data_IF_768740058589
#
_entry.id   IF_768740058589
#
_cell.length_a   1.000
_cell.length_b   1.000
_cell.length_c   1.000
_cell.angle_alpha   90.00
_cell.angle_beta   90.00
_cell.angle_gamma   90.00
#
_symmetry.space_group_name_H-M   'P 1'
#
loop_
_entity.id
_entity.type
_entity.pdbx_description
1 polymer ?
#
# COMPACT_ATOMS: atom_id res chain seq x y z
N UNK A 1 -8.94 -4.33 20.09
CA UNK A 1 -7.70 -5.46 20.41
C UNK A 1 -7.89 -6.19 19.07
N UNK A 2 -7.28 -5.92 17.73
CA UNK A 2 -7.44 -6.45 16.77
C UNK A 2 -6.15 -7.32 16.87
N UNK A 3 -6.19 -9.09 16.79
CA UNK A 3 -4.61 -9.37 17.20
C UNK A 3 -4.16 -9.02 15.60
N UNK A 4 -3.69 -8.47 14.94
CA UNK A 4 -2.50 -8.63 13.54
C UNK A 4 -1.88 -9.33 13.77
N UNK A 5 -1.45 -10.36 14.13
CA UNK A 5 -0.36 -11.27 14.76
C UNK A 5 0.39 -11.67 12.78
N UNK A 6 1.39 -12.46 13.03
CA UNK A 6 2.09 -12.88 12.39
C UNK A 6 1.59 -14.41 11.63
N UNK A 7 0.35 -14.97 12.10
CA UNK A 7 -0.18 -15.84 11.32
C UNK A 7 -1.12 -15.78 9.96
N UNK A 8 -1.35 -14.54 9.44
CA UNK A 8 -1.89 -14.59 7.98
C UNK A 8 -0.65 -14.70 6.94
N UNK A 9 0.66 -14.70 7.16
CA UNK A 9 1.58 -15.22 6.23
C UNK A 9 2.59 -16.97 5.80
N UNK A 10 1.25 -17.89 7.17
CA UNK A 10 1.49 -19.25 6.72
C UNK A 10 0.31 -20.07 6.13
N UNK A 11 -0.80 -19.79 6.11
CA UNK A 11 -2.32 -20.28 6.01
C UNK A 11 -2.75 -20.03 4.53
N UNK A 12 -2.13 -19.48 3.63
CA UNK A 12 -2.53 -19.36 2.38
C UNK A 12 -1.47 -20.27 0.91
N UNK A 13 -1.14 -21.29 2.22
CA UNK A 13 -0.18 -22.18 0.93
C UNK A 13 -0.29 -23.57 1.59
N UNK A 14 -1.72 -23.74 1.29
CA UNK A 14 -2.17 -25.20 1.54
C UNK A 14 -3.75 -25.46 0.48
N UNK A 15 -3.48 -26.12 -0.64
CA UNK A 15 -4.44 -26.46 -1.69
C UNK A 15 -4.20 -26.07 -3.00
N UNK A 16 -2.64 -26.51 -3.57
CA UNK A 16 -2.96 -26.39 -4.61
C UNK A 16 -2.47 -28.19 -5.56
N UNK A 17 -3.48 -29.15 -5.64
CA UNK A 17 -3.34 -30.72 -5.86
C UNK A 17 -2.19 -30.72 -6.93
N UNK A 18 -1.06 -30.82 -5.99
CA UNK A 18 0.38 -31.47 -6.85
C UNK A 18 -0.17 -33.38 -6.77
N UNK A 19 -0.44 -34.04 -7.38
CA UNK A 19 -0.17 -35.04 -7.68
C UNK A 19 1.65 -35.85 -7.42
N UNK A 20 1.76 -36.34 -5.84
CA UNK A 20 3.03 -36.41 -5.39
C UNK A 20 3.42 -37.88 -6.47
N UNK A 21 3.94 -37.86 -7.17
CA UNK A 21 5.13 -39.19 -7.61
C UNK A 21 6.79 -38.92 -6.76
N UNK A 22 6.25 -39.57 -5.96
CA UNK A 22 7.62 -39.84 -5.05
C UNK A 22 9.11 -40.08 -5.24
N UNK A 23 9.74 -38.54 -5.34
CA UNK A 23 10.97 -38.62 -5.33
C UNK A 23 11.18 -37.05 -5.12
N UNK A 24 11.77 -37.01 -3.51
CA UNK A 24 12.31 -36.22 -2.58
C UNK A 24 11.69 -34.90 -3.11
N UNK A 25 10.47 -34.34 -1.43
CA UNK A 25 9.89 -33.06 -1.48
C UNK A 25 10.99 -32.06 -1.20
N UNK A 26 11.46 -31.05 -2.11
CA UNK A 26 12.09 -30.02 -1.27
C UNK A 26 10.84 -28.85 -1.05
N UNK A 27 10.91 -28.28 0.36
CA UNK A 27 9.60 -27.01 0.28
C UNK A 27 10.44 -25.78 -0.44
N UNK A 28 11.41 -25.87 -0.78
CA UNK A 28 11.88 -24.62 -1.12
C UNK A 28 11.87 -24.29 -2.18
N UNK A 29 11.87 -25.20 -3.19
CA UNK A 29 11.99 -25.40 -4.96
C UNK A 29 10.38 -24.76 -5.49
N UNK A 30 9.64 -23.99 -4.58
CA UNK A 30 7.84 -23.75 -5.33
C UNK A 30 8.28 -22.16 -6.13
N UNK A 31 9.42 -21.73 -5.28
CA UNK A 31 9.31 -20.29 -5.80
C UNK A 31 10.22 -19.81 -6.76
N UNK A 32 11.22 -20.85 -7.15
CA UNK A 32 11.60 -20.67 -8.66
C UNK A 32 11.24 -20.39 -9.77
N UNK A 33 10.59 -18.79 -9.80
CA UNK A 33 10.03 -18.06 -10.42
C UNK A 33 11.06 -18.22 -11.30
N UNK A 34 10.58 -18.84 -13.23
CA UNK A 34 11.32 -19.07 -14.15
C UNK A 34 11.50 -17.39 -14.48
N UNK A 35 12.66 -16.66 -14.71
CA UNK A 35 13.16 -15.61 -14.95
C UNK A 35 12.92 -15.42 -16.44
N UNK A 36 11.55 -15.41 -17.14
CA UNK A 36 11.06 -14.97 -18.27
C UNK A 36 11.65 -13.28 -18.45
N UNK A 37 12.96 -13.44 -18.32
CA UNK A 37 13.38 -11.76 -18.98
C UNK A 37 12.71 -11.76 -20.17
N UNK A 38 11.58 -10.81 -20.07
CA UNK A 38 10.71 -10.37 -21.22
C UNK A 38 9.22 -10.31 -20.74
N UNK A 39 8.48 -11.14 -19.67
CA UNK A 39 7.10 -10.49 -19.53
C UNK A 39 7.17 -9.60 -18.21
N UNK A 40 6.92 -8.46 -18.27
CA UNK A 40 6.43 -7.72 -17.24
C UNK A 40 5.58 -8.27 -16.01
N UNK A 41 6.02 -7.85 -15.10
CA UNK A 41 4.71 -8.70 -14.27
C UNK A 41 3.09 -8.38 -14.03
N UNK A 42 2.71 -9.25 -13.80
CA UNK A 42 0.86 -8.62 -13.98
C UNK A 42 0.44 -7.49 -13.48
N UNK A 43 -0.34 -6.71 -14.10
CA UNK A 43 -0.77 -5.48 -13.47
C UNK A 43 -2.37 -5.97 -12.91
N UNK A 44 -2.81 -5.63 -11.66
CA UNK A 44 -3.67 -6.01 -11.12
C UNK A 44 -4.51 -3.96 -10.28
N UNK A 45 -5.82 -3.88 -10.30
CA UNK A 45 -6.36 -2.75 -9.69
C UNK A 45 -6.04 -2.52 -8.69
N UNK A 46 -5.49 -1.08 -7.82
CA UNK A 46 -5.37 -0.92 -6.80
C UNK A 46 -6.68 -0.45 -6.41
N UNK A 47 -7.61 -1.43 -5.58
CA UNK A 47 -9.05 -0.82 -5.25
C UNK A 47 -8.54 -0.01 -3.98
N UNK A 48 -9.62 1.44 -4.12
CA UNK A 48 -9.61 2.69 -2.63
C UNK A 48 -10.74 2.19 -1.99
N UNK A 49 -10.63 1.96 -1.23
CA UNK A 49 -12.21 2.24 -0.21
C UNK A 49 -11.51 3.55 0.63
N UNK A 50 -12.76 3.39 1.30
CA UNK A 50 -13.29 4.89 2.26
C UNK A 50 -14.09 4.80 3.76
N UNK A 51 -13.62 4.91 4.38
CA UNK A 51 -14.44 4.71 6.10
C UNK A 51 -15.00 6.29 6.65
N UNK A 52 -16.22 5.87 6.36
CA UNK A 52 -17.06 7.42 6.59
C UNK A 52 -16.68 8.00 8.10
N UNK A 53 -17.35 6.79 9.49
CA UNK A 53 -16.83 7.63 10.53
C UNK A 53 -15.38 7.96 10.87
N UNK A 54 -14.11 6.98 9.82
CA UNK A 54 -12.42 7.64 10.09
C UNK A 54 -12.32 8.93 9.56
N UNK A 55 -12.89 9.12 7.94
CA UNK A 55 -12.88 10.09 6.96
C UNK A 55 -11.06 9.61 6.23
N UNK A 56 -11.37 8.58 6.38
CA UNK A 56 -9.74 7.67 6.39
C UNK A 56 -10.39 7.26 4.71
N UNK A 57 -9.30 7.62 3.94
CA UNK A 57 -8.99 6.35 2.45
C UNK A 57 -8.01 5.45 2.68
N UNK A 58 -8.18 4.15 2.22
CA UNK A 58 -7.43 2.75 2.03
C UNK A 58 -7.13 2.18 0.26
N UNK A 59 -5.99 1.96 0.68
CA UNK A 59 -6.14 1.18 -0.84
C UNK A 59 -4.78 -0.14 -0.80
N UNK A 60 -5.20 -1.30 -1.95
CA UNK A 60 -5.27 -2.38 -1.77
C UNK A 60 -5.06 -3.29 -3.01
N UNK A 61 -4.11 -4.02 -3.38
CA UNK A 61 -4.12 -4.48 -4.44
C UNK A 61 -4.22 -6.53 -3.99
N UNK A 62 -4.17 -6.78 -2.29
CA UNK A 62 -4.46 -8.33 -1.72
C UNK A 62 -5.69 -8.60 -2.35
N UNK A 63 -6.24 -9.09 -2.75
CA UNK A 63 -8.40 -9.22 -2.75
C UNK A 63 -8.35 -10.53 -1.46
N UNK A 64 -7.58 -10.94 -0.42
CA UNK A 64 -7.93 -11.10 0.93
C UNK A 64 -8.70 -9.68 1.50
N UNK A 65 -7.46 -9.18 1.57
CA UNK A 65 -7.94 -7.81 2.65
C UNK A 65 -8.96 -7.10 1.70
N UNK A 66 -9.32 -6.93 0.09
CA UNK A 66 -10.17 -6.22 -0.34
C UNK A 66 -11.69 -7.42 -0.38
N UNK A 67 -11.64 -8.63 -0.04
CA UNK A 67 -12.68 -9.27 -0.03
C UNK A 67 -13.11 -9.18 1.53
N UNK A 68 -12.40 -8.80 2.64
CA UNK A 68 -12.84 -8.76 3.90
C UNK A 68 -13.09 -7.52 4.21
N UNK A 69 -12.63 -6.00 3.67
CA UNK A 69 -12.91 -4.89 3.44
C UNK A 69 -14.44 -4.74 2.81
N UNK A 70 -14.83 -5.73 1.69
CA UNK A 70 -16.46 -5.39 1.04
C UNK A 70 -16.93 -5.94 1.70
N UNK A 71 -16.53 -7.32 2.20
CA UNK A 71 -17.99 -7.83 3.19
C UNK A 71 -18.19 -6.89 4.30
N UNK A 72 -17.35 -6.53 4.59
CA UNK A 72 -17.51 -5.68 6.04
C UNK A 72 -17.85 -6.72 7.50
N UNK A 73 -17.47 -7.94 7.05
CA UNK A 73 -17.83 -9.09 8.08
C UNK A 73 -16.31 -9.10 9.61
N UNK A 74 -15.70 -8.83 9.15
CA UNK A 74 -14.45 -8.70 9.49
C UNK A 74 -14.13 -7.32 9.88
N UNK A 75 -14.12 -6.87 9.27
CA UNK A 75 -13.18 -5.35 8.91
C UNK A 75 -14.49 -4.90 8.86
N UNK A 76 -15.00 -3.78 9.63
CA UNK A 76 -16.53 -2.81 9.20
C UNK A 76 -16.16 -1.50 9.28
N UNK A 77 -17.04 -0.87 8.23
CA UNK A 77 -17.05 0.66 8.10
C UNK A 77 -16.17 1.21 6.69
N UNK A 78 -16.16 0.13 5.99
CA UNK A 78 -15.14 0.61 4.56
C UNK A 78 -16.41 0.28 3.52
N UNK A 79 -16.30 1.05 2.47
CA UNK A 79 -16.95 0.82 1.16
C UNK A 79 -15.54 1.40 0.37
N UNK A 80 -15.80 0.65 -0.71
CA UNK A 80 -15.79 0.91 -2.35
C UNK A 80 -15.54 2.14 -2.33
N UNK A 81 -14.91 3.08 -2.98
CA UNK A 81 -15.32 4.26 -3.78
C UNK A 81 -15.64 3.89 -5.18
N UNK A 82 -15.07 3.33 -5.79
CA UNK A 82 -15.17 2.84 -7.23
C UNK A 82 -14.42 3.06 -7.98
N UNK A 83 -13.49 3.83 -7.30
CA UNK A 83 -11.65 4.46 -7.97
C UNK A 83 -11.11 3.35 -7.76
N UNK A 84 -10.42 3.07 -9.10
CA UNK A 84 -9.02 2.55 -8.65
C UNK A 84 -7.75 2.64 -10.10
N UNK A 85 -6.97 2.00 -9.66
CA UNK A 85 -6.08 2.49 -10.35
C UNK A 85 -4.95 1.11 -10.78
N UNK A 86 -3.78 0.80 -11.55
CA UNK A 86 -2.97 -0.21 -12.00
C UNK A 86 -1.44 -0.27 -10.90
N UNK A 87 -1.35 -1.28 -10.57
CA UNK A 87 0.15 -1.62 -9.98
C UNK A 87 0.14 -3.24 -10.14
N UNK A 88 1.68 -3.62 -10.18
CA UNK A 88 2.26 -4.59 -10.59
C UNK A 88 2.51 -5.35 -9.59
N UNK A 89 1.76 -6.33 -9.60
CA UNK A 89 1.98 -7.62 -8.05
C UNK A 89 2.99 -7.93 -7.92
N UNK A 90 4.10 -8.08 -8.79
CA UNK A 90 5.71 -8.37 -8.43
C UNK A 90 6.67 -7.52 -9.24
N UNK A 91 7.91 -7.58 -8.76
CA UNK A 91 8.83 -6.59 -9.71
C UNK A 91 9.06 -6.32 -11.32
N UNK A 92 8.60 -5.33 -11.79
CA UNK A 92 8.69 -4.94 -13.31
C UNK A 92 10.14 -4.41 -13.59
N UNK A 93 10.41 -3.70 -14.82
CA UNK A 93 11.30 -3.44 -15.50
C UNK A 93 11.16 -1.41 -14.93
N UNK A 94 11.78 -0.95 -14.30
CA UNK A 94 11.65 0.52 -13.41
C UNK A 94 10.73 0.43 -13.05
N UNK A 95 10.33 -0.64 -12.10
CA UNK A 95 9.26 -0.39 -10.87
C UNK A 95 10.50 -0.28 -9.42
N UNK A 96 9.62 0.15 -8.91
CA UNK A 96 9.83 -0.32 -7.43
C UNK A 96 9.06 -0.58 -6.61
N UNK A 97 9.48 -1.18 -5.51
CA UNK A 97 8.45 -1.87 -4.29
C UNK A 97 8.09 -0.34 -3.54
N UNK A 98 6.42 -0.77 -3.00
CA UNK A 98 5.32 0.18 -2.09
C UNK A 98 5.48 -0.26 -0.80
N UNK A 99 6.38 0.71 0.11
CA UNK A 99 6.23 0.02 1.43
C UNK A 99 5.01 0.46 2.02
N UNK A 100 4.33 -0.24 3.17
CA UNK A 100 3.57 0.04 4.14
C UNK A 100 3.80 0.32 5.31
N UNK A 101 3.04 1.01 6.28
CA UNK A 101 2.99 1.53 7.25
C UNK A 101 1.54 1.21 7.81
N UNK A 102 1.46 0.73 9.10
CA UNK A 102 0.47 1.01 9.85
C UNK A 102 0.50 2.21 10.74
N UNK A 103 -0.51 3.11 10.85
CA UNK A 103 -0.77 4.19 11.97
C UNK A 103 -1.78 3.89 12.90
N UNK A 104 -1.64 3.49 13.59
CA UNK A 104 -2.44 2.37 15.09
C UNK A 104 -3.14 3.04 15.24
N UNK A 105 -4.68 2.70 15.78
CA UNK A 105 -5.65 3.97 16.85
C UNK A 105 -4.70 4.59 18.21
N UNK A 106 -5.37 5.89 17.71
CA UNK A 106 -4.49 6.57 19.01
C UNK A 106 -3.43 7.60 18.32
N UNK A 107 -2.85 7.15 16.86
CA UNK A 107 -2.12 7.75 16.11
C UNK A 107 -2.51 8.08 14.89
N UNK A 108 -4.19 8.15 14.50
CA UNK A 108 -4.50 7.78 13.54
C UNK A 108 -5.59 7.19 12.84
N UNK A 109 -5.22 5.65 13.16
CA UNK A 109 -6.03 4.23 12.79
C UNK A 109 -6.12 4.49 11.10
N UNK A 110 -4.65 4.65 10.51
CA UNK A 110 -4.35 4.56 9.13
C UNK A 110 -3.54 4.09 8.61
N UNK A 111 -3.20 4.35 6.94
CA UNK A 111 -2.20 3.65 6.46
C UNK A 111 -1.72 4.71 6.15
N UNK A 112 0.02 4.65 5.41
CA UNK A 112 0.89 5.03 4.60
C UNK A 112 2.03 4.08 3.69
N UNK A 113 1.62 5.03 2.66
CA UNK A 113 2.02 3.90 2.09
C UNK A 113 3.73 4.65 0.69
N UNK A 114 4.66 4.47 0.33
CA UNK A 114 5.65 5.20 -0.11
C UNK A 114 6.20 3.96 -1.37
N UNK A 115 6.21 4.56 -2.74
CA UNK A 115 7.59 4.33 -3.72
C UNK A 115 8.83 4.40 -3.61
N UNK A 116 9.45 5.41 -2.35
CA UNK A 116 10.62 6.26 -2.26
C UNK A 116 11.37 5.46 -1.41
N UNK A 117 12.52 4.55 -1.75
CA UNK A 117 13.03 3.43 -0.78
C UNK A 117 13.86 4.39 0.15
N UNK A 118 14.15 5.93 -0.23
CA UNK A 118 14.58 6.77 1.28
C UNK A 118 13.67 7.24 1.74
N UNK A 119 12.15 7.29 1.56
CA UNK A 119 10.97 8.09 2.49
C UNK A 119 10.54 6.56 3.31
N UNK A 120 10.77 5.60 2.84
CA UNK A 120 10.34 4.31 3.54
C UNK A 120 11.40 4.30 4.49
N UNK A 121 12.87 4.42 4.76
CA UNK A 121 13.79 3.63 5.38
C UNK A 121 14.05 5.09 6.32
N UNK A 122 13.71 6.20 6.07
CA UNK A 122 13.40 7.45 7.12
C UNK A 122 12.69 7.14 7.97
N UNK A 123 11.17 6.89 7.71
CA UNK A 123 9.96 6.83 8.67
C UNK A 123 10.57 5.12 9.28
N UNK A 124 11.04 4.11 8.93
CA UNK A 124 10.83 3.06 9.52
C UNK A 124 12.53 3.22 10.64
N UNK A 125 13.31 3.99 10.50
CA UNK A 125 14.27 4.47 11.26
C UNK A 125 13.59 5.57 11.98
N UNK A 126 12.77 6.32 11.62
CA UNK A 126 12.07 7.53 13.06
C UNK A 126 11.23 6.36 13.77
N UNK A 127 10.60 5.97 13.40
CA UNK A 127 9.11 4.86 13.79
C UNK A 127 10.09 3.88 15.25
N UNK A 128 11.32 3.64 14.95
CA UNK A 128 11.78 2.62 16.25
C UNK A 128 13.32 3.30 16.70
N UNK A 129 13.55 4.18 16.37
CA UNK A 129 15.11 5.04 16.76
C UNK A 129 14.70 6.21 17.52
N UNK A 130 14.58 6.16 18.89
CA UNK A 130 14.08 7.65 19.90
C UNK A 130 15.47 8.23 19.30
N UNK A 131 16.39 8.38 19.11
CA UNK A 131 17.28 9.61 19.39
C UNK A 131 16.87 10.23 17.55
N UNK A 132 16.19 9.45 16.63
CA UNK A 132 15.89 10.07 14.96
C UNK A 132 14.65 11.58 15.83
N UNK A 133 15.51 12.83 14.73
CA UNK A 133 14.42 14.38 14.94
C UNK A 133 13.40 13.85 14.83
N UNK A 134 12.57 13.27 14.34
CA UNK A 134 11.29 12.94 13.87
C UNK A 134 10.78 12.07 14.50
N UNK A 135 11.64 11.22 15.38
CA UNK A 135 10.98 10.10 16.34
C UNK A 135 8.97 10.56 17.09
N UNK A 136 9.07 11.91 17.40
CA UNK A 136 7.89 12.28 17.99
C UNK A 136 6.49 12.25 17.14
N UNK A 137 6.82 12.10 15.34
CA UNK A 137 5.56 11.56 15.03
C UNK A 137 5.49 10.48 14.32
N UNK A 138 6.13 9.68 14.38
CA UNK A 138 6.41 8.07 13.91
C UNK A 138 6.69 6.99 14.98
N UNK A 139 6.77 7.70 16.09
CA UNK A 139 6.28 6.93 16.89
C UNK A 139 5.33 5.69 17.04
N UNK A 140 5.52 4.25 17.19
CA UNK A 140 4.57 3.24 16.95
C UNK A 140 4.20 3.44 15.98
N UNK A 141 4.25 3.39 14.72
CA UNK A 141 4.39 3.23 13.27
C UNK A 141 4.50 1.95 13.24
N UNK A 142 3.83 1.09 12.83
CA UNK A 142 4.22 -0.48 12.69
C UNK A 142 4.50 -0.65 10.65
N UNK A 143 5.99 -0.72 10.47
CA UNK A 143 6.14 -1.50 9.22
C UNK A 143 5.42 -2.39 8.81
N UNK A 144 4.33 -2.92 7.99
CA UNK A 144 3.25 -3.72 7.40
C UNK A 144 4.04 -4.76 6.57
N UNK A 145 4.62 -3.71 5.14
CA UNK A 145 5.13 -4.43 4.05
C UNK A 145 6.24 -3.75 3.51
N UNK A 146 7.36 -4.02 3.63
CA UNK A 146 8.49 -3.92 2.74
C UNK A 146 8.17 -3.84 1.07
N UNK A 147 6.97 -4.09 0.55
CA UNK A 147 6.43 -4.11 -1.18
C UNK A 147 5.13 -4.69 -0.91
N UNK A 148 4.31 -3.79 -0.62
CA UNK A 148 2.78 -4.17 -0.66
C UNK A 148 2.35 -4.49 -1.92
N UNK A 149 2.66 -3.47 -3.09
CA UNK A 149 2.94 -3.60 -4.46
C UNK A 149 4.21 -3.04 -5.31
N UNK A 150 4.04 -2.96 -6.55
CA UNK A 150 5.11 -2.31 -7.25
C UNK A 150 4.64 -1.25 -8.49
N UNK A 151 5.66 0.01 -8.42
CA UNK A 151 4.90 0.90 -9.30
C UNK A 151 6.33 1.72 -10.04
N UNK A 152 6.74 2.00 -11.27
CA UNK A 152 7.36 3.20 -11.65
C UNK A 152 7.47 4.18 -10.54
N UNK A 153 8.63 5.02 -10.27
CA UNK A 153 8.25 6.48 -9.74
C UNK A 153 8.70 7.54 -10.49
N UNK A 154 8.27 8.66 -10.67
CA UNK A 154 8.22 9.65 -11.02
C UNK A 154 9.64 10.36 -11.52
N UNK A 155 9.71 10.86 -12.36
CA UNK A 155 11.83 11.79 -12.40
C UNK A 155 11.21 13.20 -12.49
N UNK A 156 11.54 14.05 -11.27
CA UNK A 156 11.47 15.13 -11.05
C UNK A 156 10.01 15.51 -11.13
N UNK A 157 8.59 14.57 -10.61
CA UNK A 157 7.29 15.09 -10.45
C UNK A 157 6.37 14.46 -11.91
N UNK A 158 7.10 14.01 -12.74
CA UNK A 158 6.63 13.55 -14.37
C UNK A 158 6.67 11.63 -13.97
N UNK A 159 5.58 10.87 -14.72
CA UNK A 159 5.60 9.85 -15.10
C UNK A 159 5.91 9.96 -16.71
N UNK A 160 6.91 8.20 -17.01
CA UNK A 160 7.20 8.11 -17.93
C UNK A 160 5.92 8.05 -18.83
N UNK A 161 6.27 7.91 -20.30
CA UNK A 161 5.06 7.58 -21.32
C UNK A 161 4.59 5.76 -21.40
N UNK A 162 3.30 6.11 -21.56
CA UNK A 162 2.84 4.47 -20.80
C UNK A 162 2.74 4.26 -19.27
N UNK A 163 2.57 5.39 -18.64
CA UNK A 163 2.39 5.32 -17.31
C UNK A 163 1.07 6.54 -16.76
N UNK A 164 0.33 6.35 -15.80
CA UNK A 164 -0.05 7.29 -15.52
C UNK A 164 -0.16 8.39 -13.89
N UNK A 165 0.01 9.56 -14.03
CA UNK A 165 0.63 9.71 -12.26
C UNK A 165 -0.75 9.32 -11.42
N UNK A 166 -0.05 9.19 -10.26
CA UNK A 166 -0.31 9.00 -8.84
C UNK A 166 -0.22 10.40 -7.67
N UNK A 167 -1.26 11.04 -7.41
CA UNK A 167 -1.24 11.74 -6.71
C UNK A 167 -0.95 11.24 -5.12
N UNK A 168 -0.29 11.67 -4.05
CA UNK A 168 -0.53 11.81 -3.23
C UNK A 168 -1.06 13.12 -2.53
N UNK A 169 -1.96 12.97 -1.46
CA UNK A 169 -2.96 14.19 -1.10
C UNK A 169 -2.82 13.75 0.33
N UNK A 170 -2.16 14.50 1.21
CA UNK A 170 -2.70 14.41 2.53
C UNK A 170 -4.00 15.73 3.38
N UNK A 171 -4.67 14.89 4.49
CA UNK A 171 -5.66 15.84 4.80
C UNK A 171 -5.49 16.71 5.81
N UNK A 172 -4.24 16.72 5.73
CA UNK A 172 -3.67 18.14 6.83
C UNK A 172 -3.53 17.61 8.45
N UNK A 173 -3.87 17.03 8.69
CA UNK A 173 -3.97 16.00 10.26
C UNK A 173 -3.11 15.83 11.23
N UNK A 174 -2.79 16.55 12.06
CA UNK A 174 -1.49 16.17 13.25
C UNK A 174 -2.43 14.46 13.67
N UNK A 175 -1.21 13.03 13.42
CA UNK A 175 -1.69 12.11 14.07
C UNK A 175 -2.66 11.74 15.63
N UNK A 176 -2.18 13.03 16.74
CA UNK A 176 -3.47 13.04 17.54
C UNK A 176 -4.84 13.81 17.41
N UNK A 177 -4.97 14.27 16.06
CA UNK A 177 -5.79 15.10 15.84
C UNK A 177 -7.23 14.03 16.06
N UNK A 178 -8.63 15.02 15.66
CA UNK A 178 -9.63 13.82 16.21
C UNK A 178 -9.86 12.70 15.17
N UNK A 179 -9.55 13.19 13.64
CA UNK A 179 -9.32 12.35 12.58
C UNK A 179 -8.15 11.59 12.19
N UNK A 180 -7.05 11.81 13.03
CA UNK A 180 -5.45 11.71 12.78
C UNK A 180 -5.29 11.77 11.23
N UNK A 181 -3.68 11.60 10.46
CA UNK A 181 -3.65 11.39 9.61
C UNK A 181 -3.78 10.53 8.81
N UNK A 182 -4.21 10.91 7.56
CA UNK A 182 -4.62 9.96 6.35
C UNK A 182 -3.98 10.91 5.07
N UNK A 183 -3.97 9.79 4.38
CA UNK A 183 -3.50 10.12 2.91
C UNK A 183 -4.25 9.44 2.00
N UNK A 184 -4.97 10.11 0.85
CA UNK A 184 -5.94 9.76 -0.46
C UNK A 184 -4.62 9.15 -1.22
N UNK A 185 -4.56 8.21 -2.58
CA UNK A 185 -3.89 8.00 -3.61
C UNK A 185 -4.64 7.98 -4.57
N UNK A 186 -4.45 8.92 -5.89
CA UNK A 186 -5.52 8.86 -7.00
C UNK A 186 -4.53 9.43 -8.77
N UNK A 187 -4.64 8.84 -9.33
CA UNK A 187 -4.95 9.13 -10.55
C UNK A 187 -5.92 10.13 -11.08
N UNK A 188 -6.92 10.73 -10.77
CA UNK A 188 -8.07 11.69 -11.21
C UNK A 188 -7.31 12.83 -10.93
N UNK A 189 -7.07 13.69 -11.96
CA UNK A 189 -7.26 15.16 -11.47
C UNK A 189 -8.02 15.86 -10.60
N UNK A 190 -9.58 15.52 -11.09
CA UNK A 190 -10.59 15.89 -11.05
C UNK A 190 -11.19 15.93 -9.24
N UNK A 191 -10.19 14.22 -8.46
CA UNK A 191 -10.36 14.01 -6.99
C UNK A 191 -9.60 14.69 -6.58
N UNK A 192 -8.27 15.30 -7.54
CA UNK A 192 -7.20 16.28 -6.53
C UNK A 192 -8.09 17.36 -6.42
N UNK A 193 -8.32 18.54 -7.50
CA UNK A 193 -9.19 19.27 -7.95
C UNK A 193 -9.99 19.58 -6.59
N UNK A 194 -11.35 18.41 -6.39
CA UNK A 194 -11.86 18.42 -4.99
C UNK A 194 -11.35 18.14 -3.54
N UNK A 195 -10.42 17.57 -3.29
CA UNK A 195 -9.85 17.19 -2.35
C UNK A 195 -9.32 18.99 -2.09
N UNK A 196 -8.01 19.22 -2.75
CA UNK A 196 -7.51 20.31 -2.58
C UNK A 196 -8.55 21.71 -2.27
N UNK A 197 -9.72 21.34 -2.79
CA UNK A 197 -10.92 22.63 -2.49
C UNK A 197 -11.63 21.97 -1.06
N UNK A 198 -11.48 20.66 -0.60
CA UNK A 198 -12.17 20.19 1.00
C UNK A 198 -11.20 20.93 1.97
N UNK A 199 -9.34 20.97 1.85
CA UNK A 199 -8.97 21.38 2.30
C UNK A 199 -7.28 20.56 2.51
N UNK A 200 -6.96 19.32 1.40
CA UNK A 200 -6.23 18.47 1.64
C UNK A 200 -4.88 19.44 1.15
N UNK A 201 -4.19 18.73 1.48
CA UNK A 201 -2.60 19.21 1.00
C UNK A 201 -2.50 18.39 0.06
N UNK A 202 -1.84 18.77 -1.64
CA UNK A 202 -1.61 17.79 -2.94
C UNK A 202 0.26 18.30 -2.66
N UNK A 203 0.51 16.85 -1.94
CA UNK A 203 2.09 16.35 -1.78
C UNK A 203 2.93 15.69 -3.41
N UNK A 204 1.83 16.13 -4.05
CA UNK A 204 2.56 16.12 -5.92
C UNK A 204 2.25 14.73 -6.03
N UNK A 205 2.97 14.33 -7.40
CA UNK A 205 3.13 13.00 -7.98
C UNK A 205 3.86 12.01 -7.28
N UNK A 206 3.85 10.96 -6.60
CA UNK A 206 4.51 10.18 -5.44
C UNK A 206 5.03 8.63 -5.94
N UNK A 207 3.95 8.16 -7.36
CA UNK A 207 4.02 6.59 -8.26
C UNK A 207 3.41 7.17 -9.52
N UNK A 208 3.73 6.42 -10.21
CA UNK A 208 3.47 6.01 -11.86
C UNK A 208 2.57 4.51 -11.86
N UNK A 209 1.98 4.77 -12.04
CA UNK A 209 0.55 4.10 -11.73
C UNK A 209 0.68 3.45 -14.13
N UNK A 210 0.82 1.89 -14.25
CA UNK A 210 0.71 1.11 -15.56
C UNK A 210 -0.64 1.34 -16.28
N UNK A 211 -0.40 1.84 -16.87
CA UNK A 211 -1.82 2.09 -18.19
C UNK A 211 -2.49 0.57 -18.56
#
# INVERSE_FOLDING_TARGET
NYPIGPAWTTAAIRDVGATNTGTGFNPYAVCAATNDAGAGAATVPVVEFYHAGLHHFFISIDPVEISALESGAVIKGWATTGFAWKAHVGQSAGSQPVCRFYIPPGLGDSHFFSASAPECAAILDASTNPAHPSHAWYAGYVHESPSAFHVAVPAQGTCAGGTAPVYRLWNGQANAAAWGSNHRYTTSPAIVSQMVGEGYVNEGVVMCSPN
#
